data_IF_687096581553
#
_entry.id   IF_687096581553
#
_cell.length_a   1.000
_cell.length_b   1.000
_cell.length_c   1.000
_cell.angle_alpha   90.00
_cell.angle_beta   90.00
_cell.angle_gamma   90.00
#
_symmetry.space_group_name_H-M   'P 1'
#
loop_
_entity.id
_entity.type
_entity.pdbx_description
1 polymer ?
#
# COMPACT_ATOMS: atom_id res chain seq x y z
N UNK A 1 -20.55 8.75 50.42
CA UNK A 1 -19.38 7.78 50.55
C UNK A 1 -18.36 8.14 51.26
N UNK A 2 -17.24 7.28 52.02
CA UNK A 2 -16.21 7.69 53.08
C UNK A 2 -15.00 8.05 51.96
N UNK A 3 -13.85 8.36 52.05
CA UNK A 3 -12.38 8.85 51.67
C UNK A 3 -11.91 7.58 50.98
N UNK A 4 -11.82 6.35 52.01
CA UNK A 4 -11.64 5.25 51.92
C UNK A 4 -12.46 4.33 51.17
N UNK A 5 -13.57 4.22 51.05
CA UNK A 5 -14.11 3.40 49.78
C UNK A 5 -14.14 4.48 48.28
N UNK A 6 -14.41 5.91 48.21
CA UNK A 6 -13.94 6.33 47.00
C UNK A 6 -12.45 6.03 46.37
N UNK A 7 -11.32 5.95 46.99
CA UNK A 7 -10.06 5.15 46.37
C UNK A 7 -9.88 3.66 46.36
N UNK A 8 -10.89 3.14 47.34
CA UNK A 8 -11.07 1.46 47.05
C UNK A 8 -11.36 1.32 45.82
N UNK A 9 -12.57 2.09 45.38
CA UNK A 9 -13.18 1.87 43.58
C UNK A 9 -11.83 2.66 42.60
N UNK A 10 -11.77 3.52 42.86
CA UNK A 10 -10.81 4.00 41.97
C UNK A 10 -9.36 3.64 41.41
N UNK A 11 -8.71 2.96 42.67
CA UNK A 11 -7.80 1.94 42.50
C UNK A 11 -8.48 0.90 41.56
N UNK A 12 -9.09 0.14 41.92
CA UNK A 12 -9.71 -1.13 40.98
C UNK A 12 -10.05 -0.64 39.82
N UNK A 13 -10.62 0.77 39.44
CA UNK A 13 -11.07 1.15 38.13
C UNK A 13 -10.02 1.68 36.97
N UNK A 14 -8.42 1.78 38.09
CA UNK A 14 -7.17 1.99 37.54
C UNK A 14 -6.31 0.41 37.13
N UNK A 15 -7.12 -0.65 37.30
CA UNK A 15 -6.53 -1.70 37.41
C UNK A 15 -6.04 -2.38 36.07
N UNK A 16 -4.78 -2.11 35.28
CA UNK A 16 -4.44 -2.37 34.23
C UNK A 16 -3.51 -0.77 33.65
N UNK A 17 -3.17 0.25 34.39
CA UNK A 17 -2.39 1.16 34.27
C UNK A 17 -1.18 0.67 34.89
N UNK A 18 0.28 0.98 34.52
CA UNK A 18 1.55 1.14 34.96
C UNK A 18 1.33 0.97 36.49
N UNK A 19 1.79 0.58 37.78
CA UNK A 19 1.57 0.70 39.05
C UNK A 19 1.79 1.96 39.30
N UNK A 20 3.12 2.79 38.99
CA UNK A 20 3.63 4.07 39.18
C UNK A 20 2.56 4.95 38.55
N UNK A 21 2.09 5.27 37.39
CA UNK A 21 0.97 6.11 36.88
C UNK A 21 -0.52 5.71 38.40
N UNK A 22 -0.56 4.70 38.66
CA UNK A 22 -1.36 4.16 39.45
C UNK A 22 -1.68 5.17 40.81
N UNK A 23 -0.30 4.92 41.41
CA UNK A 23 -0.10 5.49 42.45
C UNK A 23 0.31 7.07 42.72
N UNK A 24 0.32 7.34 41.39
CA UNK A 24 0.75 8.90 41.22
C UNK A 24 -1.04 9.84 41.01
N UNK A 25 -2.18 9.40 40.71
CA UNK A 25 -2.98 9.36 40.70
C UNK A 25 -3.88 9.42 41.75
N UNK A 26 -3.27 8.54 42.24
CA UNK A 26 -3.67 8.06 44.03
C UNK A 26 -3.62 9.13 44.91
N UNK A 27 -2.28 9.85 44.87
CA UNK A 27 -1.58 10.64 45.57
C UNK A 27 -2.08 11.65 45.26
N UNK A 28 -2.55 12.59 43.96
CA UNK A 28 -3.25 13.43 44.03
C UNK A 28 -4.32 13.67 44.01
N UNK A 29 -5.47 12.28 44.29
CA UNK A 29 -6.54 12.41 44.76
C UNK A 29 -7.01 12.67 46.10
N UNK A 30 -6.04 11.93 46.90
CA UNK A 30 -5.93 12.05 48.47
C UNK A 30 -5.23 13.03 48.84
N UNK A 31 -4.63 14.14 48.02
CA UNK A 31 -4.02 15.30 48.64
C UNK A 31 -5.28 16.30 48.58
N UNK A 32 -6.28 16.18 47.29
CA UNK A 32 -7.44 16.89 47.50
C UNK A 32 -8.26 16.59 48.03
N UNK A 33 -8.66 15.41 48.85
CA UNK A 33 -9.45 15.18 49.65
C UNK A 33 -9.13 15.68 51.05
N UNK A 34 -7.39 16.02 50.85
CA UNK A 34 -6.82 16.59 52.60
C UNK A 34 -7.10 17.74 52.74
N UNK A 35 -7.06 18.54 51.51
CA UNK A 35 -7.39 19.95 51.33
C UNK A 35 -9.09 20.28 51.31
N UNK A 36 -9.53 19.12 50.93
CA UNK A 36 -11.23 19.89 51.33
C UNK A 36 -11.65 19.55 52.55
N UNK A 37 -10.80 18.25 53.80
CA UNK A 37 -10.97 18.53 55.05
C UNK A 37 -10.37 19.86 55.55
N UNK A 38 -9.28 19.82 54.97
CA UNK A 38 -8.53 21.44 56.31
C UNK A 38 -9.39 22.55 55.55
N UNK A 39 -10.60 22.86 54.54
CA UNK A 39 -11.19 23.58 54.18
C UNK A 39 -12.65 23.72 54.93
N UNK A 40 -12.35 22.79 56.26
CA UNK A 40 -13.55 22.10 56.47
C UNK A 40 -15.09 21.31 55.79
N UNK A 41 -14.68 20.97 54.72
CA UNK A 41 -15.85 19.97 53.95
C UNK A 41 -15.68 18.67 54.67
N UNK A 42 -16.75 17.81 55.08
CA UNK A 42 -16.80 16.66 54.84
C UNK A 42 -16.39 15.52 53.87
N UNK A 43 -16.05 14.43 54.77
CA UNK A 43 -15.15 13.25 53.33
C UNK A 43 -16.23 13.05 52.27
N UNK A 44 -17.57 12.67 52.86
CA UNK A 44 -19.55 12.93 52.17
C UNK A 44 -19.09 13.92 50.71
N UNK A 45 -19.33 15.78 51.57
CA UNK A 45 -19.23 16.27 49.61
C UNK A 45 -17.55 16.67 49.67
N UNK A 46 -16.77 15.99 49.47
CA UNK A 46 -15.44 15.72 48.85
C UNK A 46 -15.82 14.86 47.99
N UNK A 47 -16.48 14.08 48.19
CA UNK A 47 -16.14 12.95 47.32
C UNK A 47 -17.32 12.83 46.17
N UNK A 48 -18.53 13.74 46.77
CA UNK A 48 -19.39 14.08 45.70
C UNK A 48 -19.35 15.22 44.60
N UNK A 49 -18.32 16.29 45.53
CA UNK A 49 -17.46 16.97 44.26
C UNK A 49 -17.21 16.17 43.51
N UNK A 50 -16.22 15.40 43.44
CA UNK A 50 -15.19 14.75 42.46
C UNK A 50 -15.88 13.37 41.62
N UNK A 51 -17.11 13.43 41.89
CA UNK A 51 -18.59 12.74 41.68
C UNK A 51 -17.99 11.12 41.32
N UNK A 52 -18.45 10.06 40.31
CA UNK A 52 -18.52 8.78 40.11
C UNK A 52 -16.97 8.02 40.39
N UNK A 53 -16.59 7.34 41.03
CA UNK A 53 -15.33 7.01 41.23
C UNK A 53 -14.97 6.56 39.94
N UNK A 54 -15.76 5.73 39.28
CA UNK A 54 -15.77 4.28 38.26
C UNK A 54 -15.99 4.73 37.29
N UNK A 55 -16.29 6.36 37.15
CA UNK A 55 -16.55 6.71 35.68
C UNK A 55 -15.52 7.64 35.24
N UNK A 56 -14.63 8.30 36.72
CA UNK A 56 -13.28 8.99 36.75
C UNK A 56 -12.29 7.74 35.96
N UNK A 57 -12.36 6.38 37.03
CA UNK A 57 -11.44 5.54 36.50
C UNK A 57 -11.13 5.11 35.01
N UNK A 58 -12.28 5.24 33.99
CA UNK A 58 -12.89 4.59 33.17
C UNK A 58 -12.23 5.95 31.88
N UNK A 59 -12.42 7.79 32.73
CA UNK A 59 -11.51 8.79 31.73
C UNK A 59 -10.11 8.92 31.75
N UNK A 60 -9.95 8.30 32.78
CA UNK A 60 -8.55 8.32 33.33
C UNK A 60 -8.00 7.38 32.32
N UNK A 61 -8.30 6.19 32.14
CA UNK A 61 -7.69 5.45 31.52
C UNK A 61 -8.16 5.08 30.12
N UNK A 62 -9.08 6.28 29.32
CA UNK A 62 -8.96 6.84 28.04
C UNK A 62 -8.02 7.34 27.63
N UNK A 63 -7.74 8.56 28.87
CA UNK A 63 -6.89 9.31 28.09
C UNK A 63 -5.19 8.78 28.38
N UNK A 64 -4.55 7.57 29.27
CA UNK A 64 -3.92 7.39 29.59
C UNK A 64 -3.63 6.03 27.94
N UNK A 65 -5.04 5.62 27.41
CA UNK A 65 -4.81 4.72 26.39
C UNK A 65 -4.42 5.57 25.37
N UNK A 66 -5.04 6.75 24.60
CA UNK A 66 -4.61 8.09 23.81
C UNK A 66 -3.76 8.11 24.11
N UNK A 67 -2.91 8.79 25.34
CA UNK A 67 -1.43 8.88 25.18
C UNK A 67 -0.75 7.98 24.92
N UNK A 68 -0.39 6.80 25.50
CA UNK A 68 0.31 5.48 25.09
C UNK A 68 0.21 5.30 23.76
N UNK A 69 -1.00 5.43 22.83
CA UNK A 69 -1.18 5.17 21.19
C UNK A 69 -0.34 6.24 20.63
N UNK A 70 -0.52 7.35 20.92
CA UNK A 70 0.57 8.84 20.67
C UNK A 70 2.29 8.70 20.65
N UNK A 71 2.53 8.26 21.98
CA UNK A 71 3.67 7.88 22.21
C UNK A 71 4.38 6.82 21.58
N UNK A 72 3.60 5.61 21.36
CA UNK A 72 4.05 4.21 20.42
C UNK A 72 3.83 4.52 19.28
N UNK A 73 3.33 5.56 18.59
CA UNK A 73 4.06 6.24 17.46
C UNK A 73 5.56 6.51 17.30
N UNK A 74 6.04 5.75 17.52
CA UNK A 74 7.86 6.15 17.70
C UNK A 74 7.78 6.23 16.45
N UNK A 75 9.14 6.88 16.02
CA UNK A 75 9.61 7.42 14.87
C UNK A 75 10.70 6.21 14.42
N UNK A 76 11.15 5.76 15.62
CA UNK A 76 11.99 4.24 15.17
C UNK A 76 11.03 3.63 13.93
N UNK A 77 10.03 3.46 13.55
CA UNK A 77 9.13 3.07 12.39
C UNK A 77 9.19 3.98 11.50
N UNK A 78 9.94 5.29 11.32
CA UNK A 78 10.10 5.90 10.18
C UNK A 78 11.21 5.54 9.30
N UNK A 79 12.82 5.10 10.25
CA UNK A 79 13.61 4.85 9.18
C UNK A 79 13.17 3.40 8.63
N UNK A 80 12.72 2.34 9.21
CA UNK A 80 12.21 1.28 8.93
C UNK A 80 11.28 1.58 7.82
N UNK A 81 10.52 2.24 7.38
CA UNK A 81 9.87 2.31 6.25
C UNK A 81 10.17 2.84 5.49
N UNK A 82 11.51 3.59 5.57
CA UNK A 82 11.98 4.38 4.86
C UNK A 82 13.11 3.37 3.90
N UNK A 83 14.02 2.10 4.58
CA UNK A 83 14.87 1.47 4.25
C UNK A 83 13.61 0.33 3.32
N UNK A 84 12.49 -0.07 3.74
CA UNK A 84 11.55 -0.94 3.02
C UNK A 84 11.19 -0.83 1.92
N UNK A 85 10.82 0.98 1.88
CA UNK A 85 10.06 1.23 0.37
C UNK A 85 11.65 1.35 -1.02
N UNK A 86 13.00 2.02 -0.29
CA UNK A 86 13.88 1.68 -0.92
C UNK A 86 14.54 0.52 -1.04
N UNK A 87 14.32 -0.44 -0.41
CA UNK A 87 14.62 -2.20 -1.18
C UNK A 87 13.35 -2.34 -1.60
N UNK A 88 12.06 -2.01 -1.59
CA UNK A 88 11.37 -2.38 -2.38
C UNK A 88 11.37 -2.43 -3.70
N UNK A 89 11.90 0.08 -4.31
CA UNK A 89 12.31 0.18 -5.66
C UNK A 89 13.47 -0.52 -5.90
N UNK A 90 14.38 -1.03 -5.22
CA UNK A 90 15.44 -1.62 -5.75
C UNK A 90 15.51 -3.36 -6.42
N UNK A 91 14.04 -3.67 -5.91
CA UNK A 91 13.51 -5.12 -5.94
C UNK A 91 12.82 -4.86 -7.48
N UNK A 92 12.31 -3.81 -7.65
CA UNK A 92 10.91 -3.28 -9.08
C UNK A 92 12.73 -2.90 -9.97
N UNK A 93 13.54 -2.37 -9.68
CA UNK A 93 14.70 -2.05 -10.24
C UNK A 93 15.21 -3.05 -10.81
N UNK A 94 15.67 -3.47 -10.11
CA UNK A 94 16.41 -5.15 -10.34
C UNK A 94 15.78 -6.41 -11.65
N UNK A 95 14.43 -6.33 -11.05
CA UNK A 95 13.90 -7.52 -11.87
C UNK A 95 12.95 -7.28 -12.77
N UNK A 96 11.76 -5.69 -12.20
CA UNK A 96 11.05 -5.40 -13.00
C UNK A 96 11.78 -4.66 -14.32
N UNK A 97 12.34 -4.36 -14.46
CA UNK A 97 13.20 -3.33 -15.24
C UNK A 97 14.04 -3.96 -16.33
N UNK A 98 14.69 -4.99 -16.12
CA UNK A 98 15.11 -5.73 -17.13
C UNK A 98 14.07 -7.40 -17.59
N UNK A 99 12.84 -7.08 -16.64
CA UNK A 99 12.20 -8.11 -17.59
C UNK A 99 10.96 -7.23 -18.85
N UNK A 100 11.10 -6.38 -18.16
CA UNK A 100 10.19 -5.33 -19.04
C UNK A 100 11.16 -4.78 -20.32
N UNK A 101 12.39 -4.51 -20.02
CA UNK A 101 13.22 -4.09 -21.36
C UNK A 101 13.44 -5.55 -22.34
N UNK A 102 13.19 -7.10 -21.34
CA UNK A 102 13.38 -8.00 -22.32
C UNK A 102 11.94 -8.38 -23.21
N UNK A 103 10.55 -7.88 -22.41
CA UNK A 103 9.70 -7.75 -22.89
C UNK A 103 10.00 -6.98 -24.53
N UNK A 104 10.21 -5.48 -24.42
CA UNK A 104 10.31 -4.79 -25.40
C UNK A 104 11.30 -4.69 -26.21
N UNK A 105 11.92 -5.78 -25.78
CA UNK A 105 12.95 -5.97 -27.38
C UNK A 105 12.97 -7.67 -28.15
N UNK A 106 12.02 -8.29 -27.45
CA UNK A 106 11.43 -9.14 -27.82
C UNK A 106 10.23 -8.63 -28.82
N UNK A 107 9.45 -8.26 -28.31
CA UNK A 107 8.10 -7.21 -29.32
C UNK A 107 8.30 -6.52 -30.19
N UNK A 108 9.93 -5.34 -29.69
CA UNK A 108 10.56 -5.15 -31.48
C UNK A 108 10.98 -6.08 -31.92
N UNK A 109 11.77 -7.11 -31.71
CA UNK A 109 11.73 -7.99 -32.77
C UNK A 109 10.66 -8.54 -33.23
N UNK A 110 9.74 -8.92 -32.92
CA UNK A 110 8.88 -9.68 -33.58
C UNK A 110 8.21 -8.77 -34.65
N UNK A 111 8.15 -7.36 -34.32
CA UNK A 111 7.75 -5.89 -35.45
C UNK A 111 8.50 -5.94 -36.27
N UNK A 112 9.86 -6.23 -36.34
CA UNK A 112 11.58 -6.22 -37.35
C UNK A 112 10.49 -7.55 -38.30
N UNK A 113 10.39 -8.34 -37.40
CA UNK A 113 10.12 -10.07 -38.28
C UNK A 113 8.45 -9.80 -39.39
N UNK A 114 7.93 -8.98 -38.54
CA UNK A 114 6.49 -8.55 -39.23
C UNK A 114 6.40 -7.64 -40.41
N UNK A 115 7.58 -6.77 -40.40
CA UNK A 115 7.84 -6.16 -41.83
C UNK A 115 8.47 -6.61 -42.40
N UNK A 116 9.45 -7.24 -41.86
CA UNK A 116 10.14 -8.10 -43.06
C UNK A 116 9.63 -9.20 -43.61
N UNK A 117 8.76 -10.04 -43.12
CA UNK A 117 7.81 -10.96 -43.55
C UNK A 117 6.79 -10.17 -44.67
N UNK A 118 6.53 -8.76 -44.20
CA UNK A 118 5.12 -8.60 -45.10
C UNK A 118 5.98 -7.80 -46.42
N UNK A 119 7.03 -7.51 -46.29
CA UNK A 119 7.87 -6.88 -47.77
C UNK A 119 8.51 -7.84 -48.45
N UNK A 120 8.93 -8.87 -47.71
CA UNK A 120 9.09 -10.62 -48.59
C UNK A 120 8.00 -11.08 -49.03
N UNK A 121 6.87 -10.78 -48.70
CA UNK A 121 5.45 -11.16 -49.77
C UNK A 121 5.29 -10.68 -50.67
N UNK A 122 5.49 -8.86 -50.26
CA UNK A 122 5.74 -7.84 -51.63
C UNK A 122 6.37 -8.65 -52.66
N UNK A 123 7.58 -8.53 -52.58
CA UNK A 123 8.60 -9.24 -53.48
C UNK A 123 8.10 -10.96 -54.05
N UNK A 124 7.77 -11.56 -53.39
CA UNK A 124 7.51 -12.38 -53.64
C UNK A 124 6.16 -12.26 -54.84
N UNK A 125 5.09 -11.26 -54.69
CA UNK A 125 3.83 -10.84 -55.32
C UNK A 125 4.27 -10.31 -56.60
N UNK A 126 5.36 -9.24 -56.58
CA UNK A 126 5.86 -8.51 -57.42
C UNK A 126 6.93 -9.29 -58.84
N UNK A 127 7.81 -9.72 -57.61
CA UNK A 127 8.79 -10.36 -58.76
C UNK A 127 8.77 -12.30 -58.99
N UNK A 128 7.71 -12.80 -58.04
CA UNK A 128 7.70 -14.10 -57.95
C UNK A 128 7.38 -14.88 -59.47
N UNK A 129 6.19 -14.07 -60.17
CA UNK A 129 5.93 -14.15 -61.76
C UNK A 129 6.84 -14.19 -62.35
N UNK A 130 7.85 -13.58 -62.33
CA UNK A 130 9.00 -13.46 -63.39
C UNK A 130 10.25 -14.53 -62.81
N UNK A 131 10.46 -15.70 -61.52
CA UNK A 131 11.47 -16.15 -61.40
C UNK A 131 10.87 -17.58 -61.72
N UNK A 132 11.87 -18.19 -62.29
CA UNK A 132 11.62 -19.83 -62.83
C UNK A 132 10.96 -20.73 -61.90
N UNK A 133 10.45 -21.48 -62.25
CA UNK A 133 9.76 -22.70 -61.26
C UNK A 133 10.09 -23.45 -59.98
N UNK A 134 9.38 -23.47 -59.58
CA UNK A 134 8.10 -24.39 -59.74
C UNK A 134 6.67 -23.38 -58.81
N UNK A 135 5.80 -23.32 -59.88
CA UNK A 135 4.28 -22.53 -59.84
C UNK A 135 3.71 -21.81 -60.46
N UNK A 136 4.31 -21.06 -61.16
CA UNK A 136 4.05 -19.96 -62.14
C UNK A 136 3.69 -18.45 -61.39
N UNK A 137 2.70 -18.33 -61.87
CA UNK A 137 2.60 -16.56 -62.23
C UNK A 137 1.34 -16.21 -60.48
N UNK A 138 0.45 -17.36 -60.85
CA UNK A 138 -0.48 -17.82 -60.25
C UNK A 138 -0.04 -18.09 -58.70
N UNK A 139 0.78 -18.85 -58.46
CA UNK A 139 1.10 -19.63 -57.28
C UNK A 139 2.12 -18.37 -56.73
N UNK A 140 3.13 -17.96 -57.25
CA UNK A 140 3.67 -16.81 -56.78
C UNK A 140 3.03 -15.28 -56.24
N UNK A 141 1.61 -15.05 -57.03
CA UNK A 141 0.50 -14.14 -56.33
C UNK A 141 -0.23 -14.86 -55.25
N UNK A 142 -0.63 -15.72 -55.16
CA UNK A 142 -1.14 -16.22 -54.19
C UNK A 142 -0.23 -16.44 -52.60
N UNK A 143 1.19 -16.97 -53.25
CA UNK A 143 1.69 -17.30 -51.95
C UNK A 143 2.28 -15.50 -51.60
N UNK A 144 2.43 -14.50 -51.76
CA UNK A 144 2.60 -13.17 -51.86
C UNK A 144 1.84 -12.66 -51.19
N UNK A 145 0.21 -12.81 -51.64
CA UNK A 145 -0.64 -12.38 -50.50
C UNK A 145 -0.97 -13.14 -49.65
N UNK A 146 -0.80 -14.35 -49.47
CA UNK A 146 -0.54 -15.06 -48.38
C UNK A 146 -0.02 -14.66 -47.21
N UNK A 147 1.60 -14.51 -47.79
CA UNK A 147 2.43 -13.85 -46.60
C UNK A 147 2.47 -12.95 -46.23
N UNK A 148 1.73 -11.99 -46.71
CA UNK A 148 1.38 -10.68 -46.50
C UNK A 148 -0.01 -10.36 -45.53
N UNK A 149 -0.80 -11.25 -45.84
CA UNK A 149 -1.96 -11.02 -44.89
C UNK A 149 -1.16 -12.11 -43.41
N UNK A 150 -0.70 -13.07 -43.53
CA UNK A 150 0.33 -13.84 -42.54
C UNK A 150 0.45 -12.66 -41.56
N UNK A 151 1.46 -11.92 -42.15
CA UNK A 151 2.19 -10.83 -41.59
C UNK A 151 1.51 -9.94 -41.22
N UNK A 152 0.41 -9.33 -41.30
CA UNK A 152 -0.87 -8.83 -41.16
C UNK A 152 -1.68 -9.28 -39.96
N UNK A 153 -1.87 -10.05 -39.88
CA UNK A 153 -2.63 -10.88 -39.00
C UNK A 153 -1.57 -10.76 -38.20
N UNK A 154 -0.21 -11.23 -38.14
CA UNK A 154 0.44 -11.38 -36.58
C UNK A 154 0.78 -9.60 -36.43
N UNK A 155 1.22 -9.40 -37.22
CA UNK A 155 1.04 -7.46 -36.68
C UNK A 155 -0.08 -7.26 -35.57
N UNK A 156 -1.31 -7.66 -36.10
CA UNK A 156 -2.60 -7.26 -35.23
C UNK A 156 -2.67 -7.93 -33.97
N UNK A 157 -2.27 -9.43 -33.70
CA UNK A 157 -1.84 -10.09 -32.44
C UNK A 157 -0.88 -9.33 -32.17
N UNK A 158 0.01 -9.00 -32.64
CA UNK A 158 1.22 -7.78 -31.67
C UNK A 158 0.47 -6.46 -30.86
N UNK A 159 -0.37 -5.80 -31.74
CA UNK A 159 -0.68 -4.59 -31.37
C UNK A 159 -1.30 -4.66 -30.18
N UNK A 160 -2.60 -5.99 -30.13
CA UNK A 160 -3.38 -6.57 -28.75
C UNK A 160 -2.37 -7.00 -27.74
N UNK A 161 -1.17 -6.90 -28.22
CA UNK A 161 -0.38 -8.08 -27.07
C UNK A 161 0.45 -6.21 -26.54
N UNK A 162 0.87 -5.50 -27.04
CA UNK A 162 1.20 -4.03 -27.02
C UNK A 162 0.58 -3.35 -25.84
N UNK A 163 -1.21 -3.27 -26.40
CA UNK A 163 -2.33 -2.58 -25.81
C UNK A 163 -2.07 -3.16 -24.05
N UNK A 164 -1.89 -4.99 -24.22
CA UNK A 164 -1.82 -5.50 -23.09
C UNK A 164 -0.90 -4.98 -21.97
N UNK A 165 0.12 -5.01 -22.63
CA UNK A 165 1.46 -4.65 -21.76
C UNK A 165 1.48 -3.32 -21.15
N UNK A 166 0.64 -2.39 -22.05
CA UNK A 166 0.91 -1.07 -21.55
C UNK A 166 -0.42 -1.09 -20.06
N UNK A 167 -1.38 -1.97 -20.54
CA UNK A 167 -2.55 -2.13 -19.63
C UNK A 167 -2.09 -2.90 -17.96
N UNK A 168 -1.14 -3.56 -18.51
CA UNK A 168 -0.30 -4.85 -17.03
C UNK A 168 0.44 -3.41 -16.45
N UNK A 169 1.47 -2.55 -17.21
CA UNK A 169 1.82 -1.57 -16.22
C UNK A 169 1.52 -0.11 -15.80
N UNK A 170 0.35 0.12 -16.30
CA UNK A 170 -0.40 1.00 -15.58
C UNK A 170 -1.53 0.48 -14.33
N UNK A 171 -1.72 -0.74 -14.99
CA UNK A 171 -2.21 -1.80 -13.55
C UNK A 171 -1.28 -1.55 -12.53
N UNK A 172 0.09 -2.18 -12.78
CA UNK A 172 0.76 -2.45 -12.02
C UNK A 172 1.58 -0.84 -11.06
N UNK A 173 1.37 -0.09 -11.63
CA UNK A 173 1.64 1.30 -11.26
C UNK A 173 0.51 1.87 -10.44
N UNK A 174 -0.56 1.59 -10.78
CA UNK A 174 -2.36 2.14 -9.74
C UNK A 174 -1.94 0.97 -8.75
N UNK A 175 -1.53 -0.40 -8.66
CA UNK A 175 -1.49 -0.88 -7.37
C UNK A 175 -0.83 -0.12 -6.69
N UNK A 176 1.11 -0.09 -7.34
CA UNK A 176 1.68 0.69 -6.16
C UNK A 176 0.65 2.04 -5.69
N UNK A 177 0.73 2.67 -6.37
CA UNK A 177 -0.28 4.01 -5.77
C UNK A 177 -1.32 3.61 -4.37
N UNK A 178 -2.36 2.47 -4.91
CA UNK A 178 -3.13 2.23 -3.69
C UNK A 178 -2.64 1.43 -2.46
N UNK A 179 -1.48 1.06 -2.80
CA UNK A 179 -0.83 0.10 -1.85
C UNK A 179 0.15 1.07 -0.36
N UNK A 180 0.64 2.59 -1.37
CA UNK A 180 0.83 3.64 -0.86
C UNK A 180 0.15 4.37 0.04
N UNK A 181 -1.04 4.78 -0.60
CA UNK A 181 -1.98 5.85 -0.25
C UNK A 181 -2.12 5.90 1.50
N UNK A 182 -3.27 4.49 2.07
CA UNK A 182 -2.84 4.47 3.44
C UNK A 182 -1.82 5.22 4.02
N UNK A 183 -0.20 4.64 3.78
CA UNK A 183 0.59 4.89 4.75
C UNK A 183 1.12 6.45 5.06
N UNK A 184 0.44 7.37 3.98
CA UNK A 184 0.37 8.63 3.25
C UNK A 184 -0.68 9.34 3.89
N UNK A 185 -1.91 9.39 4.38
CA UNK A 185 -2.80 9.53 4.71
C UNK A 185 -2.57 9.27 6.37
N UNK A 186 -1.78 8.04 6.74
CA UNK A 186 -1.65 8.43 8.26
C UNK A 186 -0.64 9.37 8.97
N UNK A 187 0.09 10.04 7.85
CA UNK A 187 0.98 10.85 8.25
C UNK A 187 0.81 12.32 8.41
N UNK A 188 -0.33 12.67 7.22
CA UNK A 188 -1.05 13.83 7.59
C UNK A 188 -1.95 14.38 8.47
#
# INVERSE_FOLDING_TARGET
MTRQEFMSRLRRGLSGLAPTTVADIVADHEAHFAEALAAGRTEAEAAEALGDPDRLARELRADAGLKRWEETKSPSNAGAAIIALIGLGAIDIMFLLPLLMGILGAMFGFLVAVVALFISGGFVFALGPLALPPGGPMTAFMMGVGLMAAATCIGALLTLAAIGLFNAVVWYARLHFRLLKPAIEQQA
#
